data_IF_177147805417
#
_entry.id   IF_177147805417
#
_cell.length_a   1.000
_cell.length_b   1.000
_cell.length_c   1.000
_cell.angle_alpha   90.00
_cell.angle_beta   90.00
_cell.angle_gamma   90.00
#
_symmetry.space_group_name_H-M   'P 1'
#
loop_
_entity.id
_entity.type
_entity.pdbx_description
1 polymer ?
#
# COMPACT_ATOMS: atom_id res chain seq x y z
N UNK A 1 17.78 -69.81 0.00
CA UNK A 1 16.61 -68.94 0.25
C UNK A 1 17.35 -68.20 1.25
N UNK A 2 17.54 -66.54 0.86
CA UNK A 2 16.65 -65.60 2.46
C UNK A 2 15.92 -64.36 1.79
N UNK A 3 14.79 -64.18 2.52
CA UNK A 3 14.02 -62.89 2.85
C UNK A 3 14.24 -61.51 2.00
N UNK A 4 13.04 -61.35 1.11
CA UNK A 4 12.03 -60.30 1.98
C UNK A 4 12.60 -58.97 1.26
N UNK A 5 11.86 -58.95 -0.36
CA UNK A 5 11.66 -57.42 -0.90
C UNK A 5 11.08 -56.29 0.39
N UNK A 6 11.86 -55.26 0.47
CA UNK A 6 11.56 -53.66 0.88
C UNK A 6 11.00 -53.08 0.24
N UNK A 7 10.16 -52.92 -0.28
CA UNK A 7 9.49 -52.06 -0.90
C UNK A 7 10.14 -50.30 -0.72
N UNK A 8 10.22 -49.58 -1.35
CA UNK A 8 10.53 -48.25 -0.97
C UNK A 8 9.23 -47.61 -0.80
N UNK A 9 9.56 -47.15 0.37
CA UNK A 9 8.51 -45.87 0.62
C UNK A 9 8.48 -44.78 -0.63
N UNK A 10 7.32 -44.51 -0.93
CA UNK A 10 7.21 -43.35 -2.18
C UNK A 10 6.99 -41.90 -0.59
N UNK A 11 7.47 -41.67 -1.03
CA UNK A 11 8.07 -40.32 -0.03
C UNK A 11 6.98 -39.48 -0.92
N UNK A 12 5.99 -38.44 -0.04
CA UNK A 12 5.14 -37.83 -0.32
C UNK A 12 6.21 -36.40 -0.12
N UNK A 13 6.25 -35.90 -1.31
CA UNK A 13 6.83 -34.33 -1.50
C UNK A 13 5.52 -34.13 -2.32
N UNK A 14 4.30 -33.58 -1.78
CA UNK A 14 3.62 -32.47 -1.81
C UNK A 14 4.22 -31.68 -1.29
N UNK A 15 5.30 -30.62 -2.00
CA UNK A 15 6.13 -29.74 -1.96
C UNK A 15 4.71 -28.45 -2.88
N UNK A 16 3.57 -28.55 -1.55
CA UNK A 16 3.05 -26.97 -2.37
C UNK A 16 4.19 -25.91 -1.65
N UNK A 17 4.59 -25.89 -2.52
CA UNK A 17 5.44 -23.79 -2.52
C UNK A 17 3.77 -23.09 -2.78
N UNK A 18 3.68 -22.75 -1.13
CA UNK A 18 3.03 -21.90 -0.94
C UNK A 18 3.76 -20.79 -1.66
N UNK A 19 2.53 -19.82 -2.34
CA UNK A 19 3.26 -18.46 -2.50
C UNK A 19 3.87 -17.50 -1.78
N UNK A 20 4.98 -16.85 -2.10
CA UNK A 20 6.06 -16.32 -0.95
C UNK A 20 3.72 -15.52 -0.43
N UNK A 21 3.73 -15.60 0.91
CA UNK A 21 2.86 -15.28 1.57
C UNK A 21 2.68 -13.46 1.78
N UNK A 22 2.49 -13.44 0.60
CA UNK A 22 2.17 -11.67 0.46
C UNK A 22 0.88 -11.05 1.64
N UNK A 23 2.23 -9.94 2.61
CA UNK A 23 1.78 -9.94 3.69
C UNK A 23 0.45 -8.84 3.42
N UNK A 24 -0.57 -9.50 3.50
CA UNK A 24 -1.58 -8.47 3.30
C UNK A 24 -1.71 -8.02 4.60
N UNK A 25 -1.91 -6.56 4.21
CA UNK A 25 -1.64 -5.47 4.98
C UNK A 25 -3.12 -5.52 6.22
N UNK A 26 -2.16 -5.67 7.98
CA UNK A 26 -3.41 -5.96 8.76
C UNK A 26 -4.00 -4.64 8.36
N UNK A 27 -5.40 -4.74 7.98
CA UNK A 27 -6.35 -3.83 8.00
C UNK A 27 -6.90 -3.77 9.21
N UNK A 28 -7.28 -2.20 9.31
CA UNK A 28 -8.36 -1.44 10.77
C UNK A 28 -9.34 -0.50 9.98
N UNK A 29 -10.74 -1.15 10.36
CA UNK A 29 -12.04 0.05 10.58
C UNK A 29 -11.15 1.24 11.07
N UNK A 30 -11.68 2.09 10.71
CA UNK A 30 -11.38 3.71 11.73
C UNK A 30 -12.69 4.00 12.58
N UNK A 31 -12.36 4.47 13.45
CA UNK A 31 -13.93 5.59 14.05
C UNK A 31 -13.75 6.56 13.31
N UNK A 32 -14.88 7.49 14.06
CA UNK A 32 -15.72 8.17 12.81
C UNK A 32 -14.56 9.78 13.10
N UNK A 33 -13.66 9.99 14.47
CA UNK A 33 -12.53 10.62 14.29
C UNK A 33 -11.45 10.54 13.76
N UNK A 34 -10.90 9.74 13.40
CA UNK A 34 -9.84 9.07 12.79
C UNK A 34 -10.21 8.98 11.34
N UNK A 35 -11.22 9.15 10.74
CA UNK A 35 -11.43 8.93 9.48
C UNK A 35 -11.54 10.24 8.99
N UNK A 36 -12.24 11.27 9.98
CA UNK A 36 -11.51 12.63 10.32
C UNK A 36 -10.54 13.11 9.48
N UNK A 37 -9.52 13.02 10.48
CA UNK A 37 -7.67 13.05 10.37
C UNK A 37 -7.29 12.39 9.28
N UNK A 38 -7.77 11.31 8.68
CA UNK A 38 -7.30 10.26 7.46
C UNK A 38 -7.66 11.34 6.22
N UNK A 39 -9.32 11.92 6.18
CA UNK A 39 -9.31 12.89 5.04
C UNK A 39 -9.32 13.72 5.30
N UNK A 40 -8.78 14.95 6.91
CA UNK A 40 -8.26 15.76 6.37
C UNK A 40 -6.12 15.45 6.12
N UNK A 41 -5.27 14.80 6.38
CA UNK A 41 -4.81 13.85 6.17
C UNK A 41 -4.37 13.97 3.86
N UNK A 42 -5.29 13.41 3.65
CA UNK A 42 -5.36 13.10 2.30
C UNK A 42 -5.59 15.00 1.75
N UNK A 43 -6.49 15.44 2.08
CA UNK A 43 -6.97 17.09 1.63
C UNK A 43 -5.46 17.74 1.17
N UNK A 44 -4.64 17.51 2.56
CA UNK A 44 -3.78 18.19 2.63
C UNK A 44 -2.15 17.73 1.64
N UNK A 45 -2.16 16.15 1.62
CA UNK A 45 -1.58 15.67 0.79
C UNK A 45 -1.23 16.54 -0.24
N UNK A 46 -0.13 16.95 -0.91
CA UNK A 46 0.16 17.21 -1.84
C UNK A 46 1.46 16.09 -3.00
N UNK A 47 1.10 16.22 -4.30
CA UNK A 47 1.45 15.67 -4.99
C UNK A 47 3.12 15.39 -5.32
N UNK A 48 3.49 16.97 -5.14
CA UNK A 48 4.76 17.92 -5.33
C UNK A 48 5.73 17.18 -4.05
N UNK A 49 5.26 16.55 -2.71
CA UNK A 49 5.84 16.01 -1.59
C UNK A 49 6.13 14.47 -1.85
N UNK A 50 5.45 14.03 -3.01
CA UNK A 50 5.84 12.57 -2.84
C UNK A 50 7.13 12.17 -4.01
N UNK A 51 7.91 11.81 -3.17
CA UNK A 51 9.33 11.38 -3.74
C UNK A 51 9.77 10.27 -4.15
N UNK A 52 8.55 9.41 -3.58
CA UNK A 52 9.12 7.79 -4.06
C UNK A 52 8.27 7.27 -5.27
N UNK A 53 9.36 6.93 -6.32
CA UNK A 53 9.26 6.30 -7.63
C UNK A 53 8.69 4.94 -7.64
N UNK A 54 9.88 4.54 -6.34
CA UNK A 54 9.65 2.71 -6.32
C UNK A 54 8.45 1.78 -6.21
N UNK A 55 8.23 0.72 -6.61
CA UNK A 55 6.99 0.22 -6.16
C UNK A 55 8.00 -1.41 -5.83
N UNK A 56 7.80 -1.51 -4.48
CA UNK A 56 8.58 -3.02 -3.78
C UNK A 56 7.55 -4.25 -3.18
N UNK A 57 8.14 -5.08 -3.36
CA UNK A 57 7.41 -6.63 -2.55
C UNK A 57 7.09 -6.01 -1.01
N UNK A 58 7.25 -4.70 -0.74
CA UNK A 58 7.40 -4.49 0.81
C UNK A 58 6.21 -3.35 0.77
N UNK A 59 5.13 -2.87 1.60
CA UNK A 59 4.90 -1.63 1.96
C UNK A 59 5.60 -0.75 1.58
N UNK A 60 5.76 0.09 1.35
CA UNK A 60 6.40 1.82 0.96
C UNK A 60 5.37 2.93 1.32
N UNK A 61 6.45 3.79 1.97
CA UNK A 61 5.50 5.35 2.62
C UNK A 61 5.96 6.38 1.63
N UNK A 62 5.09 6.67 0.29
CA UNK A 62 4.98 7.92 -0.99
C UNK A 62 5.19 9.12 -0.27
N UNK A 63 3.82 8.80 0.65
CA UNK A 63 3.86 10.13 1.13
C UNK A 63 4.03 9.94 2.65
N UNK A 64 4.23 10.96 3.63
CA UNK A 64 3.24 11.41 5.03
C UNK A 64 3.44 12.80 5.34
N UNK A 65 3.06 12.63 6.36
CA UNK A 65 3.09 13.96 7.19
C UNK A 65 4.14 14.57 7.79
N UNK A 66 5.30 14.69 7.27
CA UNK A 66 6.70 14.51 7.47
C UNK A 66 7.66 15.46 8.65
N UNK A 67 6.28 16.08 9.39
CA UNK A 67 6.87 17.01 10.45
C UNK A 67 5.26 17.23 11.81
N UNK A 68 4.59 16.14 11.57
CA UNK A 68 3.32 15.64 12.84
C UNK A 68 3.62 15.25 13.99
N UNK A 69 4.23 16.09 15.26
CA UNK A 69 3.99 15.51 16.39
C UNK A 69 2.94 14.74 16.89
N UNK A 70 1.79 14.18 16.51
CA UNK A 70 0.88 13.65 16.37
C UNK A 70 1.03 12.15 16.62
N UNK A 71 0.18 11.46 17.63
CA UNK A 71 0.39 10.41 18.18
C UNK A 71 0.41 9.15 16.78
N UNK A 72 -0.81 9.83 15.60
CA UNK A 72 -0.80 9.23 14.63
C UNK A 72 -0.68 9.60 13.40
N UNK A 73 0.27 9.36 12.31
CA UNK A 73 0.71 10.17 11.32
C UNK A 73 0.30 9.23 9.99
N UNK A 74 0.06 9.73 9.10
CA UNK A 74 -0.45 9.01 7.89
C UNK A 74 -0.04 9.05 6.96
N UNK A 75 -0.40 7.78 5.87
CA UNK A 75 1.29 7.91 5.02
C UNK A 75 0.41 7.05 3.89
N UNK A 76 0.60 7.77 2.52
CA UNK A 76 0.46 6.85 1.56
C UNK A 76 1.05 5.51 1.55
N UNK A 77 0.50 4.78 1.37
CA UNK A 77 0.66 3.08 0.91
C UNK A 77 1.26 2.76 -0.37
N UNK A 78 2.37 2.21 -0.88
CA UNK A 78 2.80 1.09 -1.85
C UNK A 78 3.25 0.42 -1.66
N UNK A 79 2.60 -0.86 -2.82
CA UNK A 79 2.83 -2.13 -2.96
C UNK A 79 3.08 -2.88 -4.64
N UNK A 80 3.99 -3.11 -4.41
CA UNK A 80 4.30 -4.24 -6.06
C UNK A 80 3.91 -5.55 -5.51
N UNK A 81 2.69 -6.06 -5.83
CA UNK A 81 2.38 -8.02 -5.54
C UNK A 81 3.41 -8.84 -6.41
N UNK A 82 3.76 -9.71 -5.89
CA UNK A 82 4.45 -10.79 -6.24
C UNK A 82 4.07 -11.54 -7.90
N UNK A 83 2.39 -11.54 -8.00
CA UNK A 83 1.91 -11.49 -9.04
C UNK A 83 1.62 -10.24 -10.03
N UNK A 84 2.50 -9.15 -10.00
CA UNK A 84 3.09 -7.88 -10.75
C UNK A 84 1.58 -7.10 -10.89
N UNK A 85 0.92 -7.11 -9.88
CA UNK A 85 0.04 -6.13 -9.64
C UNK A 85 0.05 -4.84 -8.31
N UNK A 86 -0.16 -3.92 -9.12
CA UNK A 86 0.27 -2.44 -8.25
C UNK A 86 -1.00 -2.44 -7.27
N UNK A 87 -0.42 -2.36 -5.79
CA UNK A 87 -1.84 -1.90 -4.81
C UNK A 87 -1.01 -0.82 -4.14
N UNK A 88 -2.31 -0.04 -3.30
CA UNK A 88 -1.97 1.17 -2.72
C UNK A 88 -3.11 1.00 -1.60
N UNK A 89 -2.53 1.92 -0.34
CA UNK A 89 -3.54 1.76 0.70
C UNK A 89 -3.13 3.13 1.65
N UNK A 90 -4.18 3.41 2.04
CA UNK A 90 -3.72 4.84 3.28
C UNK A 90 -3.87 3.59 4.71
N UNK A 91 -2.18 4.07 5.37
CA UNK A 91 -1.61 3.44 6.10
C UNK A 91 -1.39 4.78 7.34
N UNK A 92 -1.63 3.92 8.73
CA UNK A 92 -1.40 5.02 10.00
C UNK A 92 -0.38 4.38 10.69
N UNK A 93 0.47 5.68 11.58
CA UNK A 93 1.50 5.09 12.59
C UNK A 93 1.26 4.97 13.41
N UNK A 94 1.38 3.71 14.16
CA UNK A 94 0.36 3.72 15.28
C UNK A 94 1.68 3.00 16.13
N UNK A 95 1.88 3.65 17.03
CA UNK A 95 3.05 3.51 18.15
C UNK A 95 4.68 3.37 17.00
N UNK A 96 5.11 2.37 17.34
CA UNK A 96 5.55 1.41 16.38
C UNK A 96 5.54 0.68 14.82
N UNK A 97 4.17 0.63 14.89
CA UNK A 97 3.65 -0.19 13.81
C UNK A 97 3.03 0.72 12.86
N UNK A 98 2.94 0.22 11.42
CA UNK A 98 2.13 0.64 10.36
C UNK A 98 1.02 -0.10 10.34
N UNK A 99 -0.13 0.31 10.55
CA UNK A 99 -1.37 -0.37 10.04
C UNK A 99 -2.42 0.36 9.14
N UNK A 100 -3.00 -0.46 8.00
CA UNK A 100 -3.73 -0.15 6.95
C UNK A 100 -5.57 0.18 7.46
N UNK A 101 -5.29 0.90 6.64
CA UNK A 101 -7.09 0.97 6.55
C UNK A 101 -7.87 0.34 5.87
N UNK A 102 -8.69 0.19 6.38
CA UNK A 102 -10.12 -0.73 5.59
C UNK A 102 -10.68 0.52 4.78
N UNK A 103 -10.88 -0.08 3.51
CA UNK A 103 -11.80 0.71 2.81
C UNK A 103 -10.98 1.58 1.68
N UNK A 104 -9.37 1.87 1.99
CA UNK A 104 -8.90 2.01 1.31
C UNK A 104 -7.67 1.21 0.36
N UNK A 105 -7.79 0.23 0.50
CA UNK A 105 -6.78 -0.96 -0.26
C UNK A 105 -7.17 -0.81 -1.51
N UNK A 106 -6.64 -0.31 -2.92
CA UNK A 106 -6.57 0.05 -4.19
C UNK A 106 -5.97 -0.95 -4.77
N UNK A 107 -6.45 -1.80 -5.76
CA UNK A 107 -5.41 -2.55 -6.87
C UNK A 107 -5.70 -1.76 -8.52
N UNK A 108 -4.75 -1.47 -8.51
CA UNK A 108 -4.36 -0.84 -9.79
C UNK A 108 -3.90 -1.71 -11.30
N UNK A 109 -3.68 -2.89 -10.92
CA UNK A 109 -3.21 -4.23 -11.72
C UNK A 109 -2.21 -4.04 -12.47
N UNK A 110 -2.04 -4.81 -13.21
CA UNK A 110 -0.51 -4.91 -13.56
C UNK A 110 0.72 -3.49 -14.21
N UNK A 111 -0.38 -2.59 -14.80
CA UNK A 111 0.34 -1.14 -14.95
C UNK A 111 0.56 -0.47 -13.66
N UNK A 112 1.90 0.03 -13.91
CA UNK A 112 2.33 0.32 -12.82
C UNK A 112 1.81 2.00 -12.68
N UNK A 113 0.88 2.33 -12.00
CA UNK A 113 0.40 3.75 -11.48
C UNK A 113 1.41 4.63 -10.91
N UNK A 114 1.10 5.81 -11.53
CA UNK A 114 1.36 7.04 -11.16
C UNK A 114 1.00 7.34 -9.64
N UNK A 115 2.42 7.88 -8.90
CA UNK A 115 1.49 7.42 -7.11
C UNK A 115 0.42 9.02 -6.97
N UNK A 116 1.07 10.10 -7.94
CA UNK A 116 0.34 10.84 -7.81
C UNK A 116 -0.68 10.85 -8.57
N UNK A 117 -0.96 10.29 -8.97
CA UNK A 117 -2.39 10.14 -9.97
C UNK A 117 -3.12 9.36 -9.06
N UNK A 118 -2.43 8.71 -8.14
CA UNK A 118 -2.99 7.45 -7.12
C UNK A 118 -3.58 8.40 -6.39
N UNK A 119 -2.97 9.96 -5.23
CA UNK A 119 -3.03 10.61 -5.02
C UNK A 119 -4.10 11.33 -5.28
N UNK A 120 -4.09 11.76 -6.53
CA UNK A 120 -5.32 12.67 -6.86
C UNK A 120 -6.64 11.53 -6.95
N UNK A 121 -6.48 10.04 -7.09
CA UNK A 121 -8.02 9.37 -7.18
C UNK A 121 -8.21 8.80 -5.92
N UNK A 122 -7.72 9.18 -5.11
CA UNK A 122 -7.61 8.98 -3.25
C UNK A 122 -8.42 10.49 -3.23
N UNK A 123 -8.10 11.88 -3.69
CA UNK A 123 -8.96 12.75 -3.27
C UNK A 123 -10.42 13.09 -4.01
N UNK A 124 -10.32 12.68 -5.35
CA UNK A 124 -11.69 12.49 -5.71
C UNK A 124 -12.49 11.65 -5.39
N UNK A 125 -12.54 10.19 -4.66
CA UNK A 125 -12.99 9.53 -3.89
C UNK A 125 -13.75 9.45 -2.72
N UNK A 126 -12.65 10.57 -2.06
CA UNK A 126 -13.33 11.36 -0.65
C UNK A 126 -13.58 12.44 -0.86
N UNK A 127 -13.99 12.79 -2.24
CA UNK A 127 -15.03 13.84 -1.94
C UNK A 127 -14.29 15.30 -2.07
N UNK A 128 -12.53 15.03 -1.54
CA UNK A 128 -11.99 16.31 -1.12
C UNK A 128 -11.28 17.58 -2.66
N UNK A 129 -12.23 18.57 -2.69
CA UNK A 129 -11.61 19.08 -4.04
C UNK A 129 -10.29 19.47 -3.80
N UNK A 130 -9.19 19.35 -5.13
CA UNK A 130 -7.96 19.62 -5.04
C UNK A 130 -7.98 21.51 -4.71
N UNK A 131 -7.45 21.44 -3.25
CA UNK A 131 -7.31 22.48 -2.94
C UNK A 131 -6.62 23.65 -3.85
N UNK A 132 -7.29 24.78 -4.40
CA UNK A 132 -6.76 25.25 -5.42
C UNK A 132 -6.35 26.55 -5.10
N UNK A 133 -4.59 26.08 -4.78
CA UNK A 133 -3.35 26.93 -4.39
C UNK A 133 -2.27 26.29 -4.91
N UNK A 134 -1.72 26.39 -6.42
CA UNK A 134 -1.07 26.83 -6.84
C UNK A 134 -0.04 25.27 -6.41
N UNK A 135 -0.12 24.04 -7.28
CA UNK A 135 0.55 23.07 -8.00
C UNK A 135 0.34 23.70 -9.29
N UNK A 136 1.13 24.55 -10.22
CA UNK A 136 1.81 25.03 -11.58
C UNK A 136 2.05 23.87 -12.37
N UNK A 137 1.56 22.85 -12.81
CA UNK A 137 1.65 21.77 -13.65
C UNK A 137 2.97 22.63 -14.89
N UNK A 138 3.65 21.97 -14.52
CA UNK A 138 5.41 22.64 -15.42
C UNK A 138 4.85 21.01 -15.93
N UNK A 139 4.70 21.22 -17.47
CA UNK A 139 4.70 20.67 -18.48
C UNK A 139 6.06 20.20 -18.59
N UNK A 140 6.36 18.93 -18.14
CA UNK A 140 7.77 18.28 -18.75
C UNK A 140 7.47 17.69 -20.39
N UNK A 141 7.71 18.88 -21.21
CA UNK A 141 7.78 17.91 -22.56
C UNK A 141 9.46 17.83 -22.81
N UNK A 142 9.94 16.76 -22.47
CA UNK A 142 11.16 15.65 -23.88
C UNK A 142 11.31 14.25 -23.58
#
# INVERSE_FOLDING_TARGET
MPKGSKKPKENKQAGSSKPPKEKEPKLRSLNNSEKGDMEKYIANARTSLIHVNEWTTNWIHCHGESRTTAALTWHLGAMRCSDGTYKTVIRMKEGRGHVSVEGTLRSWGTERPNIKKVLNSYKREFDIEPTSSSESEGEDEN
#
